data_IF_027932184203
#
_entry.id   IF_027932184203
#
_cell.length_a   1.000
_cell.length_b   1.000
_cell.length_c   1.000
_cell.angle_alpha   90.00
_cell.angle_beta   90.00
_cell.angle_gamma   90.00
#
_symmetry.space_group_name_H-M   'P 1'
#
loop_
_entity.id
_entity.type
_entity.pdbx_description
1 polymer ?
#
# COMPACT_ATOMS: atom_id res chain seq x y z
N UNK A 1 23.76 0.98 -17.64
CA UNK A 1 24.53 0.77 -19.19
C UNK A 1 25.82 0.16 -18.67
N UNK A 2 26.53 0.42 -17.21
CA UNK A 2 28.03 -0.25 -17.57
C UNK A 2 27.96 -1.66 -17.29
N UNK A 3 26.96 -2.30 -17.24
CA UNK A 3 26.96 -3.23 -16.79
C UNK A 3 25.99 -4.34 -17.89
N UNK A 4 25.79 -3.99 -19.05
CA UNK A 4 25.63 -4.41 -20.00
C UNK A 4 27.02 -4.36 -21.23
N UNK A 5 27.56 -2.83 -21.16
CA UNK A 5 28.57 -2.46 -21.76
C UNK A 5 30.30 -3.38 -21.18
N UNK A 6 30.03 -3.74 -19.63
CA UNK A 6 31.04 -5.02 -18.95
C UNK A 6 31.07 -5.76 -19.85
N UNK A 7 29.54 -6.32 -20.16
CA UNK A 7 29.55 -7.93 -20.54
C UNK A 7 29.37 -7.62 -22.55
N UNK A 8 29.52 -6.67 -23.04
CA UNK A 8 29.75 -6.45 -24.48
C UNK A 8 28.62 -6.78 -25.31
N UNK A 9 27.52 -6.52 -24.54
CA UNK A 9 25.95 -6.16 -25.18
C UNK A 9 25.88 -5.28 -25.60
N UNK A 10 25.29 -5.08 -26.71
CA UNK A 10 25.33 -3.94 -27.48
C UNK A 10 24.14 -2.91 -26.77
N UNK A 11 23.90 -2.01 -26.17
CA UNK A 11 23.15 -1.25 -26.33
C UNK A 11 22.07 -0.56 -27.23
N UNK A 12 21.12 -0.49 -27.00
CA UNK A 12 19.83 0.10 -28.00
C UNK A 12 20.39 1.51 -28.42
N UNK A 13 20.52 2.21 -29.83
CA UNK A 13 20.33 3.65 -29.91
C UNK A 13 19.65 4.67 -29.02
N UNK A 14 17.94 4.29 -29.06
CA UNK A 14 16.96 5.04 -28.26
C UNK A 14 17.34 5.51 -27.37
N UNK A 15 18.41 4.25 -26.50
CA UNK A 15 18.67 4.66 -25.09
C UNK A 15 19.26 5.90 -24.89
N UNK A 16 20.22 5.57 -25.71
CA UNK A 16 20.97 6.76 -26.23
C UNK A 16 20.56 8.40 -26.45
N UNK A 17 19.73 7.84 -26.81
CA UNK A 17 19.24 9.42 -27.40
C UNK A 17 18.23 9.92 -26.72
N UNK A 18 17.44 8.69 -25.72
CA UNK A 18 16.97 9.38 -24.15
C UNK A 18 17.58 10.26 -23.64
N UNK A 19 18.41 8.85 -22.89
CA UNK A 19 19.58 10.09 -22.46
C UNK A 19 20.17 11.22 -22.77
N UNK A 20 20.76 11.35 -24.14
CA UNK A 20 21.22 12.50 -24.33
C UNK A 20 19.59 13.69 -24.16
N UNK A 21 18.79 13.66 -24.36
CA UNK A 21 17.42 14.65 -23.94
C UNK A 21 17.21 14.70 -22.71
N UNK A 22 18.08 14.03 -21.70
CA UNK A 22 17.94 14.03 -20.27
C UNK A 22 16.52 13.72 -20.14
N UNK A 23 16.26 12.51 -20.71
CA UNK A 23 14.90 11.45 -20.23
C UNK A 23 15.78 10.17 -19.19
N UNK A 24 16.07 10.34 -17.91
CA UNK A 24 17.26 9.44 -17.02
C UNK A 24 15.86 7.77 -16.97
N UNK A 25 14.66 7.83 -17.19
CA UNK A 25 13.80 6.77 -17.03
C UNK A 25 12.88 6.42 -17.86
N UNK A 26 12.51 5.39 -18.44
CA UNK A 26 11.77 4.92 -19.70
C UNK A 26 10.03 4.94 -18.83
N UNK A 27 9.89 4.63 -17.20
CA UNK A 27 8.94 4.76 -16.73
C UNK A 27 9.30 5.54 -15.61
N UNK A 28 7.97 6.81 -15.82
CA UNK A 28 7.54 7.99 -14.86
C UNK A 28 5.88 8.01 -14.17
N UNK A 29 5.54 8.58 -13.27
CA UNK A 29 4.51 8.79 -12.34
C UNK A 29 4.30 10.16 -12.27
N UNK A 30 3.28 10.51 -13.09
CA UNK A 30 2.79 11.88 -13.17
C UNK A 30 1.49 12.49 -12.41
N UNK A 31 0.65 12.90 -11.39
CA UNK A 31 -0.21 13.05 -11.16
C UNK A 31 -0.94 11.85 -10.22
N UNK A 32 -0.01 10.34 -10.43
CA UNK A 32 -0.69 9.44 -9.78
C UNK A 32 -0.50 8.65 -10.77
N UNK A 33 -0.46 8.81 -12.21
CA UNK A 33 -0.30 7.76 -13.50
C UNK A 33 0.54 7.68 -13.70
N UNK A 34 1.25 5.93 -14.15
CA UNK A 34 2.26 5.71 -14.09
C UNK A 34 2.69 6.01 -16.17
N UNK A 35 3.29 6.05 -16.32
CA UNK A 35 3.59 6.57 -17.72
C UNK A 35 5.14 5.77 -18.03
N UNK A 36 4.59 5.58 -19.53
CA UNK A 36 5.63 5.11 -20.20
C UNK A 36 6.42 6.57 -21.11
N UNK A 37 8.04 6.00 -22.03
CA UNK A 37 8.33 6.93 -22.71
C UNK A 37 8.02 6.21 -23.61
N UNK A 38 7.20 6.68 -25.17
CA UNK A 38 7.06 6.91 -26.49
C UNK A 38 7.89 7.16 -27.00
N UNK A 39 8.54 6.25 -27.69
CA UNK A 39 10.19 6.64 -28.86
C UNK A 39 9.62 6.82 -30.03
N UNK A 40 8.04 6.86 -30.40
CA UNK A 40 7.84 7.60 -31.61
C UNK A 40 7.65 8.99 -31.67
N UNK A 41 6.81 9.34 -30.41
CA UNK A 41 6.66 10.66 -29.91
C UNK A 41 7.56 11.40 -29.21
N UNK A 42 8.85 10.67 -28.64
CA UNK A 42 9.65 11.10 -27.66
C UNK A 42 9.00 12.20 -26.48
N UNK A 43 8.16 11.24 -26.18
CA UNK A 43 7.53 11.78 -24.96
C UNK A 43 6.80 10.95 -23.54
N UNK A 44 6.24 11.30 -22.83
CA UNK A 44 5.92 9.91 -21.81
C UNK A 44 3.99 10.17 -21.82
N UNK A 45 3.51 8.54 -21.92
CA UNK A 45 2.28 8.77 -22.61
C UNK A 45 2.19 7.71 -21.17
N UNK A 46 0.54 8.00 -20.83
CA UNK A 46 -0.48 6.81 -20.18
C UNK A 46 0.03 5.21 -20.86
N UNK A 47 -0.01 4.55 -19.65
CA UNK A 47 0.18 2.93 -20.43
C UNK A 47 -1.48 2.64 -20.17
N UNK A 48 -1.55 1.99 -21.75
CA UNK A 48 -3.10 1.82 -22.14
C UNK A 48 -3.45 0.73 -21.07
N UNK A 49 -4.90 0.92 -20.54
CA UNK A 49 -6.05 -0.07 -20.05
C UNK A 49 -5.34 0.61 -18.34
N UNK A 50 -4.34 1.21 -17.69
CA UNK A 50 -4.50 1.22 -16.28
C UNK A 50 -5.22 2.26 -15.74
N UNK A 51 -5.84 3.18 -16.38
CA UNK A 51 -6.73 3.60 -15.76
C UNK A 51 -7.84 2.71 -15.12
N UNK A 52 -8.42 1.77 -15.26
CA UNK A 52 -8.95 0.50 -14.93
C UNK A 52 -8.64 0.00 -13.73
N UNK A 53 -7.77 0.73 -12.89
CA UNK A 53 -6.65 -0.07 -11.90
C UNK A 53 -6.44 0.65 -10.90
N UNK A 54 -6.62 0.38 -9.58
CA UNK A 54 -5.87 1.15 -8.51
C UNK A 54 -4.36 0.43 -8.13
N UNK A 55 -3.26 1.55 -8.64
CA UNK A 55 -1.65 0.91 -7.82
C UNK A 55 -1.58 1.00 -6.85
N UNK A 56 -1.46 1.11 -5.79
CA UNK A 56 -1.17 1.67 -4.40
C UNK A 56 -0.26 1.69 -4.55
N UNK A 57 1.15 0.95 -5.02
CA UNK A 57 2.44 1.55 -5.52
C UNK A 57 2.34 3.54 -5.66
N UNK A 58 1.72 3.23 -7.09
CA UNK A 58 1.82 5.16 -7.51
C UNK A 58 1.17 5.64 -6.52
N UNK A 59 0.70 5.46 -5.59
CA UNK A 59 -0.22 6.54 -4.33
C UNK A 59 0.56 6.79 -3.01
N UNK A 60 1.25 5.80 -3.42
CA UNK A 60 2.45 5.76 -1.96
C UNK A 60 3.27 7.23 -1.51
N UNK A 61 3.30 8.03 -2.73
CA UNK A 61 4.04 9.44 -2.29
C UNK A 61 3.44 10.64 -2.43
N UNK A 62 2.04 10.39 -2.91
CA UNK A 62 1.29 11.78 -3.50
C UNK A 62 -0.33 11.37 -2.55
N UNK A 63 -0.99 10.34 -2.32
CA UNK A 63 -2.07 10.33 -1.78
C UNK A 63 -2.38 9.62 -0.21
N UNK A 64 -1.32 9.49 0.46
CA UNK A 64 -1.22 9.36 1.41
C UNK A 64 -1.64 10.30 2.48
N UNK A 65 -2.63 10.25 3.18
CA UNK A 65 -3.31 10.95 4.27
C UNK A 65 -3.01 10.63 5.53
N UNK A 66 -2.60 9.25 6.06
CA UNK A 66 -2.27 8.86 7.37
C UNK A 66 -1.07 7.59 7.18
N UNK A 67 -0.36 7.91 8.05
CA UNK A 67 0.20 6.93 8.77
C UNK A 67 1.39 6.59 9.84
N UNK A 68 1.27 4.76 10.05
CA UNK A 68 2.07 4.79 10.83
C UNK A 68 3.10 3.51 10.96
N UNK A 69 3.58 2.89 11.67
CA UNK A 69 4.73 1.94 11.52
C UNK A 69 4.48 0.76 11.03
N UNK A 70 2.94 0.64 11.05
CA UNK A 70 2.34 -1.13 10.99
C UNK A 70 1.60 -0.48 9.48
N UNK A 71 1.11 0.61 9.22
CA UNK A 71 0.01 0.66 8.14
C UNK A 71 0.25 2.34 7.49
N UNK A 72 -0.32 2.35 6.20
CA UNK A 72 -0.38 3.57 5.66
C UNK A 72 -2.03 3.57 4.98
N UNK A 73 -2.44 4.83 5.20
CA UNK A 73 -4.30 5.24 5.08
C UNK A 73 -3.95 6.51 3.31
N UNK A 74 -4.69 5.99 2.02
CA UNK A 74 -4.66 6.33 0.99
C UNK A 74 -5.95 6.75 0.79
N UNK A 75 -6.32 8.18 -0.09
CA UNK A 75 -7.46 8.45 -0.45
C UNK A 75 -6.88 8.16 -1.42
N UNK A 76 -7.79 6.72 -2.41
CA UNK A 76 -7.77 6.53 -3.64
C UNK A 76 -8.79 6.60 -4.93
N UNK A 77 -9.29 8.05 -4.61
CA UNK A 77 -10.36 8.78 -5.15
C UNK A 77 -11.65 8.10 -4.79
N UNK A 78 -12.66 9.38 -5.50
CA UNK A 78 -13.84 8.58 -5.70
C UNK A 78 -14.87 9.02 -3.67
N UNK A 79 -14.44 9.65 -3.30
CA UNK A 79 -14.32 9.43 -1.19
C UNK A 79 -14.33 8.26 -0.63
N UNK A 80 -12.86 7.25 -1.22
CA UNK A 80 -13.06 6.04 -0.73
C UNK A 80 -11.46 6.04 0.22
N UNK A 81 -11.16 5.62 0.97
CA UNK A 81 -9.82 5.24 1.86
C UNK A 81 -9.41 3.54 1.82
N UNK A 82 -8.21 3.72 1.31
CA UNK A 82 -7.45 2.23 1.31
C UNK A 82 -6.13 2.19 2.53
N UNK A 83 -6.11 1.29 3.70
CA UNK A 83 -5.63 0.89 4.40
C UNK A 83 -4.64 -0.17 3.74
N UNK A 84 -3.29 0.21 3.61
CA UNK A 84 -2.39 -0.91 3.43
C UNK A 84 -1.36 -1.10 4.61
N UNK A 85 -0.86 -2.61 4.75
CA UNK A 85 -0.29 -2.68 5.80
C UNK A 85 1.07 -3.00 5.34
N UNK A 86 1.92 -2.96 6.47
CA UNK A 86 3.49 -2.65 6.20
C UNK A 86 4.34 -3.40 7.28
N UNK A 87 3.59 -3.91 8.09
CA UNK A 87 4.47 -5.03 8.94
C UNK A 87 5.05 -6.12 7.93
N UNK A 88 6.17 -6.98 8.65
CA UNK A 88 6.39 -8.33 7.84
C UNK A 88 5.71 -9.50 7.98
N UNK A 89 5.60 -9.56 6.44
CA UNK A 89 4.29 -10.68 5.87
C UNK A 89 2.70 -10.06 6.21
N UNK A 90 2.73 -8.42 6.48
CA UNK A 90 1.60 -8.02 6.39
C UNK A 90 0.73 -8.60 7.65
N UNK A 91 1.54 -8.94 8.77
CA UNK A 91 0.68 -9.17 10.31
C UNK A 91 -0.30 -8.01 11.08
N UNK A 92 -1.06 -8.79 11.35
CA UNK A 92 -2.24 -7.95 11.83
C UNK A 92 -1.94 -7.39 13.40
N UNK A 93 -1.19 -6.70 14.00
CA UNK A 93 -0.88 -5.91 15.37
C UNK A 93 -0.98 -4.46 15.92
N UNK A 94 -0.89 -4.45 17.23
CA UNK A 94 -1.26 -2.83 17.38
C UNK A 94 -1.21 -1.60 16.84
N UNK A 95 -0.10 -1.54 15.91
CA UNK A 95 -0.20 -0.23 14.72
C UNK A 95 -1.19 -0.79 13.66
N UNK A 96 -1.32 -1.81 12.98
CA UNK A 96 -2.58 -2.40 11.70
C UNK A 96 -3.51 -2.01 12.04
N UNK A 97 -4.09 -2.37 13.57
CA UNK A 97 -5.33 -2.06 14.52
C UNK A 97 -5.78 -0.47 14.77
N UNK A 98 -4.58 -0.01 15.54
CA UNK A 98 -4.70 1.23 15.07
C UNK A 98 -4.95 2.24 13.92
N UNK A 99 -4.28 1.74 12.82
CA UNK A 99 -4.91 1.99 11.49
C UNK A 99 -6.10 2.18 10.84
N UNK A 100 -6.48 0.59 11.09
CA UNK A 100 -7.96 0.17 10.87
C UNK A 100 -9.20 1.28 11.60
N UNK A 101 -9.18 1.45 12.83
CA UNK A 101 -9.66 2.41 13.49
C UNK A 101 -9.65 3.84 13.10
N UNK A 102 -8.52 4.74 12.91
CA UNK A 102 -8.02 5.30 12.70
C UNK A 102 -8.97 5.91 11.01
N UNK A 103 -8.86 5.27 10.07
CA UNK A 103 -9.11 5.42 8.99
C UNK A 103 -10.66 4.87 9.14
N UNK A 104 -11.16 4.11 9.73
CA UNK A 104 -12.55 4.55 10.11
C UNK A 104 -13.37 5.33 10.25
N UNK A 105 -12.67 6.46 11.64
CA UNK A 105 -13.02 7.84 11.96
C UNK A 105 -12.93 8.77 11.41
N UNK A 106 -12.19 8.79 10.26
CA UNK A 106 -11.51 9.82 9.18
C UNK A 106 -12.37 9.35 8.16
N UNK A 107 -13.03 8.04 7.67
CA UNK A 107 -14.20 7.98 6.96
C UNK A 107 -15.57 8.19 7.28
N UNK A 108 -15.39 7.97 8.59
CA UNK A 108 -17.09 8.37 8.84
C UNK A 108 -17.49 9.85 9.35
N UNK A 109 -16.56 10.80 9.00
CA UNK A 109 -16.55 12.22 8.69
C UNK A 109 -16.56 12.77 7.26
N UNK A 110 -15.91 11.79 6.37
CA UNK A 110 -15.21 12.80 5.31
C UNK A 110 -14.65 12.21 4.24
N UNK A 111 -15.29 10.60 4.36
CA UNK A 111 -15.44 9.78 3.38
C UNK A 111 -16.85 9.15 3.13
N UNK A 112 -16.59 8.13 1.93
CA UNK A 112 -17.55 6.98 1.69
C UNK A 112 -17.94 5.89 1.94
N UNK A 113 -16.42 4.85 2.47
CA UNK A 113 -15.96 4.04 2.82
C UNK A 113 -14.16 3.71 2.37
N UNK A 114 -14.49 2.63 3.15
CA UNK A 114 -12.54 1.65 3.33
C UNK A 114 -12.75 0.29 2.61
N UNK A 115 -11.55 0.46 2.19
CA UNK A 115 -11.31 -0.39 1.57
C UNK A 115 -9.80 -1.03 2.11
N UNK A 116 -9.75 -2.35 2.85
CA UNK A 116 -8.43 -2.96 3.29
C UNK A 116 -7.90 -3.89 2.40
N UNK A 117 -6.82 -3.45 1.67
CA UNK A 117 -5.97 -4.10 0.63
C UNK A 117 -4.80 -3.48 0.14
N UNK A 118 -3.65 -4.80 0.40
CA UNK A 118 -2.62 -4.77 0.58
C UNK A 118 -2.18 -5.19 -0.88
N UNK A 119 -0.62 -4.50 -0.95
CA UNK A 119 0.15 -4.80 -2.26
C UNK A 119 1.37 -5.74 -1.70
N UNK A 120 1.69 -7.45 -2.12
CA UNK A 120 2.10 -7.97 -1.32
C UNK A 120 1.74 -9.33 -1.75
N UNK A 121 3.01 -10.05 -1.13
CA UNK A 121 2.82 -11.40 -1.65
C UNK A 121 1.40 -12.34 -0.99
N UNK A 122 1.12 -11.70 -0.21
CA UNK A 122 0.23 -12.18 0.82
C UNK A 122 -0.62 -11.11 1.41
N UNK A 123 -1.96 -11.16 1.27
CA UNK A 123 -2.78 -10.35 2.15
C UNK A 123 -2.48 -9.69 3.33
N UNK A 124 -2.34 -11.02 3.87
CA UNK A 124 -2.23 -11.11 5.59
C UNK A 124 -1.92 -12.40 5.98
N UNK A 125 -0.65 -12.20 6.90
CA UNK A 125 -0.74 -13.98 7.93
C UNK A 125 -1.37 -13.87 9.52
N UNK A 126 -2.00 -12.84 9.33
CA UNK A 126 -2.25 -12.51 10.72
C UNK A 126 -2.31 -12.21 11.71
N UNK A 127 -2.70 -12.36 13.12
CA UNK A 127 -1.72 -12.49 13.86
C UNK A 127 -0.44 -12.56 14.57
N UNK A 128 0.42 -11.72 15.16
CA UNK A 128 1.73 -12.01 15.19
C UNK A 128 1.65 -13.45 16.73
N UNK A 129 1.74 -14.28 16.13
CA UNK A 129 1.56 -15.80 17.41
C UNK A 129 3.05 -15.52 17.64
N UNK A 130 4.18 -15.52 17.56
CA UNK A 130 5.53 -15.23 18.02
C UNK A 130 4.99 -14.30 19.51
N UNK A 131 4.17 -13.33 19.59
CA UNK A 131 4.41 -12.39 20.57
C UNK A 131 3.27 -12.99 21.47
N UNK A 132 2.04 -13.75 20.78
CA UNK A 132 1.27 -14.28 22.27
C UNK A 132 2.06 -15.41 22.34
N UNK A 133 2.77 -16.04 22.18
CA UNK A 133 3.60 -17.16 22.91
C UNK A 133 4.49 -16.26 23.57
N UNK A 134 5.01 -15.23 23.60
CA UNK A 134 5.90 -14.87 24.11
C UNK A 134 5.07 -13.93 25.67
N UNK A 135 3.78 -13.15 25.71
CA UNK A 135 3.47 -13.24 26.34
C UNK A 135 2.51 -14.13 27.91
N UNK A 136 2.03 -15.67 27.01
CA UNK A 136 1.61 -17.11 27.40
C UNK A 136 3.01 -16.91 28.57
N UNK A 137 3.80 -17.44 27.80
CA UNK A 137 5.58 -17.66 28.44
C UNK A 137 5.63 -17.07 29.82
N UNK A 138 6.02 -15.67 29.73
CA UNK A 138 5.82 -14.73 30.47
C UNK A 138 4.70 -14.69 31.80
N UNK A 139 3.70 -15.24 30.86
CA UNK A 139 2.93 -15.23 32.36
C UNK A 139 1.82 -13.64 32.47
N UNK A 140 2.14 -12.96 31.09
CA UNK A 140 1.52 -11.17 31.21
C UNK A 140 0.43 -11.85 30.16
N UNK A 141 -0.40 -12.33 31.17
CA UNK A 141 -2.05 -12.72 30.97
C UNK A 141 -2.60 -11.21 30.87
N UNK A 142 -2.55 -10.59 31.37
CA UNK A 142 -3.41 -9.14 31.67
C UNK A 142 -3.08 -8.44 30.62
N UNK A 143 -1.82 -7.82 29.56
CA UNK A 143 -1.56 -7.73 28.39
C UNK A 143 -2.11 -8.61 27.06
N UNK A 144 -2.05 -9.96 27.29
CA UNK A 144 -2.36 -10.96 26.19
C UNK A 144 -4.07 -10.85 26.30
N UNK A 145 -4.59 -10.71 27.47
CA UNK A 145 -6.09 -10.24 27.39
C UNK A 145 -6.82 -8.90 26.89
N UNK A 146 -5.05 -7.87 26.93
CA UNK A 146 -5.63 -6.54 26.01
C UNK A 146 -5.19 -6.71 24.96
N UNK A 147 -4.78 -7.17 24.59
CA UNK A 147 -3.93 -7.43 23.17
C UNK A 147 -5.34 -8.30 22.24
N UNK A 148 -6.26 -9.31 23.12
CA UNK A 148 -7.27 -9.80 22.22
C UNK A 148 -8.42 -9.02 22.23
N UNK A 149 -8.81 -8.35 23.27
CA UNK A 149 -9.99 -7.47 23.28
C UNK A 149 -9.76 -6.45 22.52
N UNK A 150 -8.94 -5.84 22.37
CA UNK A 150 -8.11 -4.58 21.19
C UNK A 150 -8.59 -5.13 19.67
N UNK A 151 -8.14 -6.47 19.61
CA UNK A 151 -8.56 -6.94 18.19
C UNK A 151 -9.94 -7.38 17.96
N UNK A 152 -10.37 -7.74 19.10
CA UNK A 152 -11.71 -8.01 19.34
C UNK A 152 -12.78 -6.73 18.76
N UNK A 153 -12.75 -5.76 19.77
CA UNK A 153 -13.05 -4.30 19.49
C UNK A 153 -13.01 -3.97 18.17
N UNK A 154 -12.14 -3.93 17.71
CA UNK A 154 -11.44 -3.33 16.24
C UNK A 154 -11.96 -4.15 14.93
N UNK A 155 -12.34 -5.32 15.46
CA UNK A 155 -13.44 -6.41 14.20
C UNK A 155 -14.54 -5.67 14.17
N UNK A 156 -15.46 -6.12 15.42
CA UNK A 156 -16.70 -4.90 15.67
C UNK A 156 -16.94 -3.69 15.46
N UNK A 157 -15.99 -2.81 15.40
CA UNK A 157 -15.33 -1.55 15.03
C UNK A 157 -15.68 -1.35 13.31
N UNK A 158 -15.73 -2.50 12.93
CA UNK A 158 -15.09 -2.94 11.28
C UNK A 158 -16.47 -3.17 10.74
N UNK A 159 -16.99 -4.16 11.50
CA UNK A 159 -18.50 -4.48 11.46
C UNK A 159 -19.89 -3.57 11.59
N UNK A 160 -19.41 -2.70 12.52
CA UNK A 160 -20.58 -2.12 12.84
C UNK A 160 -20.29 -0.40 12.45
N UNK A 161 -19.38 -0.31 11.53
CA UNK A 161 -19.23 0.77 10.97
C UNK A 161 -20.43 2.13 10.63
N UNK A 162 -20.08 3.01 10.38
CA UNK A 162 -21.45 3.90 9.62
C UNK A 162 -21.26 3.81 8.20
N UNK A 163 -20.21 3.45 8.08
CA UNK A 163 -19.82 3.56 6.38
C UNK A 163 -19.18 1.83 6.10
N UNK A 164 -19.31 1.55 4.86
CA UNK A 164 -19.09 0.58 3.99
C UNK A 164 -17.69 0.31 4.56
N UNK A 165 -17.37 -1.24 4.65
CA UNK A 165 -15.55 -1.51 4.74
C UNK A 165 -15.62 -2.50 3.93
N UNK A 166 -14.54 -3.01 3.54
CA UNK A 166 -14.59 -4.10 2.33
C UNK A 166 -13.15 -4.38 2.43
N UNK A 167 -13.18 -5.69 2.69
CA UNK A 167 -11.15 -6.48 2.96
C UNK A 167 -11.28 -6.86 1.20
N UNK A 168 -10.22 -6.58 0.93
CA UNK A 168 -10.09 -6.79 -0.68
C UNK A 168 -8.67 -8.24 -0.67
N UNK A 169 -9.41 -9.37 -0.06
CA UNK A 169 -8.14 -10.49 -0.49
C UNK A 169 -7.57 -10.95 -1.55
N UNK A 170 -6.50 -10.94 -1.69
CA UNK A 170 -5.79 -11.83 -2.81
C UNK A 170 -4.44 -13.54 -2.68
#
# INVERSE_FOLDING_TARGET
MGLLEQNQQKVATWVYEMLGAGIESFYTVQNGIKMYYDLASKSYKAIPGQSNFIILNDLRKTNVVWKNSGASVFDIGDGVLNIEFHSKMNTIGGDTLSAINKAIDMAEKDYRGVVIGNDGANFSAGANVGMIFMMAVEQEYDELNMAIKMFQDTMMRVRYSGIPVIVAPH
#
